data_IF_600869463629
#
_entry.id   IF_600869463629
#
_cell.length_a   1.000
_cell.length_b   1.000
_cell.length_c   1.000
_cell.angle_alpha   90.00
_cell.angle_beta   90.00
_cell.angle_gamma   90.00
#
_symmetry.space_group_name_H-M   'P 1'
#
loop_
_entity.id
_entity.type
_entity.pdbx_description
1 polymer ?
#
# COMPACT_ATOMS: atom_id res chain seq x y z
N UNK A 1 -42.35 -21.05 39.98
CA UNK A 1 -42.27 -19.80 39.72
C UNK A 1 -41.00 -18.67 40.17
N UNK A 2 -40.74 -18.83 41.64
CA UNK A 2 -39.49 -17.94 42.39
C UNK A 2 -38.17 -18.34 41.64
N UNK A 3 -37.71 -19.61 40.82
CA UNK A 3 -36.64 -19.43 39.88
C UNK A 3 -36.40 -18.31 38.97
N UNK A 4 -38.21 -18.59 38.29
CA UNK A 4 -38.50 -17.53 37.19
C UNK A 4 -38.42 -16.14 37.18
N UNK A 5 -39.35 -15.66 38.30
CA UNK A 5 -38.69 -14.40 38.92
C UNK A 5 -37.33 -13.69 39.17
N UNK A 6 -36.57 -14.77 39.70
CA UNK A 6 -35.44 -14.44 40.29
C UNK A 6 -34.44 -14.30 38.89
N UNK A 7 -34.53 -15.13 37.45
CA UNK A 7 -33.66 -15.04 36.38
C UNK A 7 -34.73 -13.72 35.65
N UNK A 8 -35.87 -13.27 35.65
CA UNK A 8 -36.36 -12.00 35.48
C UNK A 8 -35.61 -10.11 35.90
N UNK A 9 -35.25 -10.74 37.26
CA UNK A 9 -34.58 -9.71 38.11
C UNK A 9 -33.21 -9.58 37.58
N UNK A 10 -32.62 -10.89 37.78
CA UNK A 10 -31.00 -11.10 37.28
C UNK A 10 -30.92 -10.26 35.85
N UNK A 11 -31.66 -10.33 34.57
CA UNK A 11 -31.60 -10.38 33.46
C UNK A 11 -31.53 -8.66 33.78
N UNK A 12 -33.16 -7.71 34.23
CA UNK A 12 -33.13 -6.71 34.44
C UNK A 12 -31.55 -5.39 34.72
N UNK A 13 -31.57 -6.63 35.77
CA UNK A 13 -30.18 -6.31 36.35
C UNK A 13 -28.93 -5.75 35.55
N UNK A 14 -28.86 -6.75 35.11
CA UNK A 14 -27.74 -7.07 33.45
C UNK A 14 -27.70 -5.91 32.73
N UNK A 15 -29.08 -5.62 32.32
CA UNK A 15 -29.27 -4.88 31.50
C UNK A 15 -29.66 -3.73 31.43
N UNK A 16 -29.84 -3.25 32.81
CA UNK A 16 -29.48 -1.70 33.44
C UNK A 16 -28.01 -1.54 33.21
N UNK A 17 -26.74 -2.30 33.85
CA UNK A 17 -25.69 -2.34 33.75
C UNK A 17 -24.60 -2.33 32.58
N UNK A 18 -25.62 -3.28 31.33
CA UNK A 18 -25.38 -2.79 30.22
C UNK A 18 -24.98 -1.18 29.46
N UNK A 19 -26.49 -0.41 29.61
CA UNK A 19 -26.75 0.85 29.60
C UNK A 19 -25.94 1.48 29.81
N UNK A 20 -25.66 1.66 31.42
CA UNK A 20 -24.94 2.26 32.60
C UNK A 20 -23.36 2.50 31.81
N UNK A 21 -22.94 1.04 31.51
CA UNK A 21 -21.69 1.06 30.80
C UNK A 21 -21.34 1.39 29.32
N UNK A 22 -22.53 1.40 28.65
CA UNK A 22 -22.54 1.92 26.97
C UNK A 22 -22.46 3.30 27.04
N UNK A 23 -22.95 4.04 28.23
CA UNK A 23 -23.05 5.83 28.04
C UNK A 23 -21.46 6.02 28.47
N UNK A 24 -20.65 5.29 28.80
CA UNK A 24 -19.12 5.47 29.01
C UNK A 24 -18.71 5.86 27.59
N UNK A 25 -17.49 6.52 27.86
CA UNK A 25 -16.72 6.56 26.80
C UNK A 25 -15.64 5.67 26.89
N UNK A 26 -14.83 4.73 25.79
CA UNK A 26 -14.21 3.94 26.01
C UNK A 26 -14.26 2.52 25.53
N UNK A 27 -13.18 1.80 25.16
CA UNK A 27 -13.11 0.47 24.52
C UNK A 27 -13.62 -0.61 25.51
N UNK A 28 -13.15 -0.21 27.33
CA UNK A 28 -13.07 -1.14 28.16
C UNK A 28 -14.60 -1.09 28.70
N UNK A 29 -15.15 -0.14 28.14
CA UNK A 29 -16.82 0.30 28.44
C UNK A 29 -17.58 -0.07 27.66
N UNK A 30 -17.32 -0.26 26.59
CA UNK A 30 -18.07 -0.96 25.00
C UNK A 30 -17.93 -2.63 25.05
N UNK A 31 -16.91 -3.12 25.75
CA UNK A 31 -16.52 -4.31 25.75
C UNK A 31 -17.35 -5.10 27.14
N UNK A 32 -17.47 -4.35 28.48
CA UNK A 32 -18.66 -4.60 29.34
C UNK A 32 -19.68 -4.66 29.05
N UNK A 33 -20.16 -3.57 28.46
CA UNK A 33 -21.64 -3.33 27.94
C UNK A 33 -22.12 -4.53 27.25
N UNK A 34 -21.17 -4.74 25.98
CA UNK A 34 -21.71 -6.22 25.44
C UNK A 34 -21.45 -7.68 26.32
N UNK A 35 -21.32 -7.79 27.01
CA UNK A 35 -20.76 -8.93 28.14
C UNK A 35 -21.95 -8.38 28.81
N UNK A 36 -22.16 -7.22 29.63
CA UNK A 36 -23.77 -7.44 30.65
C UNK A 36 -24.74 -7.80 29.13
N UNK A 37 -24.99 -6.73 28.46
CA UNK A 37 -26.16 -7.23 27.24
C UNK A 37 -26.06 -8.90 26.80
N UNK A 38 -25.16 -9.24 26.36
CA UNK A 38 -24.63 -10.88 26.32
C UNK A 38 -25.08 -11.98 27.78
N UNK A 39 -25.02 -11.03 29.00
CA UNK A 39 -25.70 -11.96 30.04
C UNK A 39 -27.40 -12.06 30.27
N UNK A 40 -27.29 -10.49 29.97
CA UNK A 40 -29.03 -10.62 29.96
C UNK A 40 -29.52 -11.32 29.10
N UNK A 41 -29.21 -11.31 28.06
CA UNK A 41 -29.76 -12.34 26.71
C UNK A 41 -29.84 -13.65 27.77
N UNK A 42 -28.85 -14.46 28.09
CA UNK A 42 -28.67 -15.80 28.64
C UNK A 42 -29.71 -15.94 29.48
N UNK A 43 -29.88 -15.10 30.29
CA UNK A 43 -31.01 -15.10 31.61
C UNK A 43 -32.30 -14.90 30.79
N UNK A 44 -32.46 -14.16 29.86
CA UNK A 44 -34.10 -14.11 29.43
C UNK A 44 -34.10 -13.68 27.54
N UNK A 45 -33.73 -14.80 27.07
CA UNK A 45 -33.74 -14.64 25.97
C UNK A 45 -34.79 -13.91 24.84
N UNK A 46 -35.97 -13.56 25.63
CA UNK A 46 -37.15 -12.41 25.31
C UNK A 46 -37.53 -10.96 25.93
N UNK A 47 -35.70 -10.59 26.39
CA UNK A 47 -35.67 -9.39 26.86
C UNK A 47 -35.17 -8.47 25.84
N UNK A 48 -36.49 -7.33 25.61
CA UNK A 48 -36.24 -6.18 24.59
C UNK A 48 -34.98 -5.31 24.28
N UNK A 49 -34.96 -4.89 25.75
CA UNK A 49 -33.97 -4.03 26.63
C UNK A 49 -33.18 -4.30 26.13
N UNK A 50 -32.40 -5.41 26.75
CA UNK A 50 -30.99 -6.46 26.13
C UNK A 50 -30.15 -6.19 24.84
N UNK A 51 -31.57 -6.64 24.29
CA UNK A 51 -32.00 -7.22 22.45
C UNK A 51 -31.36 -5.55 22.08
N UNK A 52 -32.17 -4.39 21.96
CA UNK A 52 -31.75 -3.31 21.50
C UNK A 52 -30.61 -2.69 22.20
N UNK A 53 -29.93 -3.08 23.21
CA UNK A 53 -28.38 -2.35 23.59
C UNK A 53 -27.17 -3.24 22.34
N UNK A 54 -27.93 -4.02 23.05
CA UNK A 54 -26.91 -5.48 22.33
C UNK A 54 -26.81 -4.75 20.58
N UNK A 55 -27.88 -4.51 19.91
CA UNK A 55 -27.97 -4.03 18.43
C UNK A 55 -27.24 -2.79 18.40
N UNK A 56 -27.65 -1.88 18.74
CA UNK A 56 -26.72 -0.66 19.17
C UNK A 56 -25.63 -0.54 19.40
N UNK A 57 -25.11 -1.62 20.31
CA UNK A 57 -23.28 -1.37 20.29
C UNK A 57 -22.66 -2.44 19.22
N UNK A 58 -23.41 -3.11 18.59
CA UNK A 58 -22.90 -3.79 17.46
C UNK A 58 -23.26 -2.92 16.36
N UNK A 59 -24.02 -1.92 16.14
CA UNK A 59 -23.82 -1.13 14.67
C UNK A 59 -23.63 0.08 14.78
N UNK A 60 -23.08 0.82 16.28
CA UNK A 60 -22.51 1.78 16.24
C UNK A 60 -20.44 1.33 16.53
N UNK A 61 -20.15 1.96 15.16
CA UNK A 61 -18.97 1.73 15.35
C UNK A 61 -17.97 2.59 16.42
N UNK A 62 -17.01 2.01 17.01
CA UNK A 62 -16.09 2.63 17.98
C UNK A 62 -15.71 3.96 17.99
N UNK A 63 -15.75 4.56 18.47
CA UNK A 63 -14.66 5.68 17.84
C UNK A 63 -13.00 5.69 18.65
N UNK A 64 -12.90 4.61 19.41
CA UNK A 64 -11.77 4.34 19.73
C UNK A 64 -11.33 2.99 19.35
N UNK A 65 -10.43 2.89 18.37
CA UNK A 65 -10.00 1.54 17.96
C UNK A 65 -9.39 0.28 19.10
N UNK A 66 -9.77 -0.96 19.39
CA UNK A 66 -9.62 -1.55 20.52
C UNK A 66 -7.83 -1.94 19.84
N UNK A 67 -7.36 -2.32 21.33
CA UNK A 67 -5.85 -2.60 20.48
C UNK A 67 -5.58 -3.58 20.14
N UNK A 68 -6.64 -4.42 20.49
CA UNK A 68 -6.42 -6.02 19.47
C UNK A 68 -6.50 -5.50 18.02
N UNK A 69 -8.04 -4.91 17.77
CA UNK A 69 -7.77 -4.70 16.11
C UNK A 69 -6.37 -3.63 15.70
N UNK A 70 -5.88 -2.55 16.60
CA UNK A 70 -4.72 -1.75 16.04
C UNK A 70 -3.41 -2.66 16.16
N UNK A 71 -3.02 -4.00 16.69
CA UNK A 71 -2.46 -4.73 16.80
C UNK A 71 -2.48 -5.85 15.54
N UNK A 72 -3.74 -6.24 15.01
CA UNK A 72 -4.12 -7.04 13.99
C UNK A 72 -4.18 -6.23 12.54
N UNK A 73 -4.59 -5.00 12.72
CA UNK A 73 -4.52 -3.58 11.51
C UNK A 73 -3.00 -3.47 11.28
N UNK A 74 -2.48 -3.45 12.33
CA UNK A 74 -0.63 -3.93 12.18
C UNK A 74 -0.26 -4.54 11.26
N UNK A 75 -0.57 -6.06 11.81
CA UNK A 75 0.16 -7.02 11.16
C UNK A 75 -0.22 -6.97 9.67
N UNK A 76 -2.05 -6.94 9.38
CA UNK A 76 -2.01 -6.79 8.25
C UNK A 76 -1.33 -6.11 7.05
N UNK A 77 -0.90 -4.57 7.79
CA UNK A 77 0.04 -4.07 7.38
C UNK A 77 1.08 -3.80 6.95
N UNK A 78 1.94 -4.68 7.88
CA UNK A 78 3.27 -5.72 7.10
C UNK A 78 3.34 -6.65 5.99
N UNK A 79 1.91 -6.99 6.41
CA UNK A 79 1.78 -7.97 5.02
C UNK A 79 1.77 -7.23 4.01
N UNK A 80 0.91 -6.49 4.02
CA UNK A 80 0.76 -5.10 2.49
C UNK A 80 2.42 -4.63 2.44
N UNK A 81 2.71 -3.92 3.12
CA UNK A 81 4.58 -3.79 2.99
C UNK A 81 4.70 -5.07 2.27
N UNK A 82 4.96 -6.20 3.18
CA UNK A 82 5.82 -7.64 2.66
C UNK A 82 5.68 -7.42 0.73
N UNK A 83 3.85 -7.92 0.70
CA UNK A 83 3.64 -7.87 -0.75
C UNK A 83 3.99 -6.67 -1.45
N UNK A 84 4.05 -5.32 -1.26
CA UNK A 84 4.57 -3.92 -1.88
C UNK A 84 5.72 -4.38 -2.27
N UNK A 85 6.63 -4.51 -1.29
CA UNK A 85 8.53 -4.36 -1.33
C UNK A 85 8.84 -5.85 -2.40
N UNK A 86 7.88 -7.14 -2.58
CA UNK A 86 8.03 -7.69 -2.91
C UNK A 86 7.48 -7.70 -5.03
N UNK A 87 7.14 -6.43 -5.14
CA UNK A 87 6.47 -5.90 -6.69
C UNK A 87 7.47 -5.27 -6.82
N UNK A 88 7.92 -4.04 -6.29
CA UNK A 88 9.19 -3.56 -5.60
C UNK A 88 10.71 -4.39 -6.42
N UNK A 89 10.59 -5.39 -5.85
CA UNK A 89 11.59 -6.06 -6.03
C UNK A 89 11.69 -6.32 -7.69
N UNK A 90 10.63 -7.25 -8.30
CA UNK A 90 10.20 -7.29 -9.73
C UNK A 90 10.30 -5.66 -10.55
N UNK A 91 9.71 -5.02 -10.05
CA UNK A 91 9.89 -3.14 -10.45
C UNK A 91 11.58 -3.63 -11.22
N UNK A 92 12.61 -2.84 -9.86
CA UNK A 92 13.42 -2.58 -10.37
C UNK A 92 14.29 -3.82 -10.97
N UNK A 93 14.13 -4.93 -10.34
CA UNK A 93 14.34 -6.62 -11.37
C UNK A 93 14.44 -6.49 -12.90
N UNK A 94 13.29 -6.04 -13.26
CA UNK A 94 12.73 -5.56 -14.51
C UNK A 94 13.95 -4.71 -15.34
N UNK A 95 14.20 -3.23 -14.45
CA UNK A 95 15.00 -2.43 -14.99
C UNK A 95 16.02 -2.71 -14.75
N UNK A 96 16.98 -3.46 -14.09
CA UNK A 96 18.33 -4.32 -14.03
C UNK A 96 18.08 -5.67 -15.26
N UNK A 97 17.16 -5.96 -15.77
CA UNK A 97 17.19 -6.51 -17.44
C UNK A 97 17.41 -5.93 -18.43
N UNK A 98 17.01 -4.68 -18.02
CA UNK A 98 17.44 -4.11 -19.00
C UNK A 98 18.92 -3.34 -19.63
N UNK A 99 19.73 -3.64 -18.46
CA UNK A 99 21.22 -3.11 -18.51
C UNK A 99 21.85 -3.79 -19.38
N UNK A 100 21.72 -5.13 -19.91
CA UNK A 100 22.57 -5.89 -21.21
C UNK A 100 22.23 -4.79 -22.27
N UNK A 101 20.97 -4.43 -22.40
CA UNK A 101 20.20 -4.01 -23.67
C UNK A 101 21.18 -2.35 -24.10
N UNK A 102 21.56 -1.71 -22.72
CA UNK A 102 21.78 -0.74 -22.52
C UNK A 102 23.61 -0.52 -22.95
N UNK A 103 24.35 -1.61 -22.58
CA UNK A 103 25.61 -2.41 -22.66
C UNK A 103 25.43 -2.45 -24.60
N UNK A 104 24.82 -3.12 -25.08
CA UNK A 104 24.63 -3.33 -26.24
C UNK A 104 24.37 -1.88 -27.38
N UNK A 105 23.44 -1.22 -26.18
CA UNK A 105 23.53 -0.15 -27.41
C UNK A 105 24.85 1.03 -27.09
N UNK A 106 25.91 1.08 -25.99
CA UNK A 106 27.03 1.55 -26.27
C UNK A 106 26.72 2.61 -25.28
N UNK A 107 27.57 2.26 -23.92
CA UNK A 107 27.64 3.13 -22.93
C UNK A 107 28.36 4.43 -23.21
N UNK A 108 28.06 5.65 -23.15
CA UNK A 108 28.98 6.59 -23.10
C UNK A 108 29.80 7.30 -21.87
N UNK A 109 29.10 6.67 -20.52
CA UNK A 109 29.57 6.98 -19.55
C UNK A 109 29.49 6.00 -18.40
N UNK A 110 30.48 5.87 -18.28
CA UNK A 110 30.22 4.45 -17.63
C UNK A 110 30.55 4.73 -16.07
N UNK A 111 30.95 5.78 -15.15
CA UNK A 111 30.94 5.84 -14.30
C UNK A 111 29.67 6.47 -13.73
N UNK A 112 29.11 6.77 -13.75
CA UNK A 112 27.54 6.59 -13.93
C UNK A 112 26.79 5.72 -14.71
N UNK A 113 26.90 5.00 -14.92
CA UNK A 113 26.18 3.58 -15.21
C UNK A 113 26.83 2.46 -14.20
N UNK A 114 27.77 2.61 -13.33
CA UNK A 114 28.00 1.67 -12.45
C UNK A 114 27.39 2.32 -11.46
N UNK A 115 27.33 3.50 -10.90
CA UNK A 115 26.59 4.04 -10.24
C UNK A 115 25.15 3.50 -10.37
N UNK A 116 24.51 3.83 -11.28
CA UNK A 116 22.96 3.39 -11.61
C UNK A 116 22.95 1.61 -11.40
N UNK A 117 23.78 0.87 -11.64
CA UNK A 117 24.14 -0.42 -11.56
C UNK A 117 23.82 -1.00 -10.23
N UNK A 118 24.31 0.12 -9.28
CA UNK A 118 24.80 -0.24 -7.76
C UNK A 118 23.36 0.28 -7.23
N UNK A 119 23.40 1.04 -7.81
CA UNK A 119 21.54 2.11 -6.98
C UNK A 119 20.41 1.05 -7.25
N UNK A 120 20.48 0.32 -8.63
CA UNK A 120 19.37 -0.41 -9.12
C UNK A 120 19.65 -1.86 -8.32
N UNK A 121 20.58 -2.41 -7.93
CA UNK A 121 20.44 -3.67 -7.29
C UNK A 121 21.00 -3.48 -5.42
N UNK A 122 21.12 -1.66 -4.90
CA UNK A 122 20.61 -2.11 -3.40
C UNK A 122 19.50 -1.81 -3.54
N UNK A 123 18.33 -1.37 -4.28
CA UNK A 123 17.09 -1.15 -4.48
C UNK A 123 16.17 -2.69 -4.46
N UNK A 124 17.23 -3.17 -5.68
CA UNK A 124 16.39 -5.01 -5.41
C UNK A 124 16.61 -5.72 -3.70
N UNK A 125 18.23 -5.70 -3.73
CA UNK A 125 18.39 -6.30 -2.08
C UNK A 125 17.52 -5.68 -0.72
N UNK A 126 17.42 -4.06 -0.74
CA UNK A 126 16.70 -3.53 -0.05
C UNK A 126 14.85 -3.92 -0.08
N UNK A 127 14.32 -4.48 -0.73
CA UNK A 127 13.04 -4.52 -1.30
C UNK A 127 12.42 -6.46 -1.29
N UNK A 128 13.99 -7.04 -1.56
CA UNK A 128 13.63 -8.68 -1.00
C UNK A 128 13.83 -8.89 0.45
N UNK A 129 15.19 -7.57 0.60
CA UNK A 129 15.33 -7.89 2.71
C UNK A 129 13.87 -7.55 2.82
N UNK A 130 12.85 -6.60 2.61
CA UNK A 130 11.80 -6.13 3.32
C UNK A 130 10.86 -7.16 3.37
N UNK A 131 10.55 -8.09 1.51
CA UNK A 131 9.56 -8.57 1.53
C UNK A 131 9.88 -10.48 2.24
N UNK A 132 10.53 -10.49 2.45
CA UNK A 132 11.21 -11.82 2.92
C UNK A 132 11.67 -11.53 4.50
N UNK A 133 11.14 -10.08 5.07
CA UNK A 133 11.45 -10.51 6.55
C UNK A 133 13.26 -10.46 7.35
N UNK A 134 13.86 -10.11 6.35
CA UNK A 134 15.28 -10.05 6.75
C UNK A 134 15.38 -8.99 7.70
N UNK A 135 14.66 -7.82 7.33
CA UNK A 135 14.58 -6.53 8.50
C UNK A 135 13.21 -6.36 9.20
N UNK A 136 13.48 -5.91 10.39
CA UNK A 136 12.26 -5.46 11.08
C UNK A 136 11.36 -3.97 10.23
N UNK A 137 10.26 -4.06 9.62
CA UNK A 137 9.50 -3.18 8.86
C UNK A 137 9.34 -1.63 9.67
N UNK A 138 10.56 -1.25 10.09
CA UNK A 138 10.91 0.37 11.20
C UNK A 138 10.87 1.51 9.89
N UNK A 139 10.24 2.12 10.46
CA UNK A 139 9.85 3.54 10.32
C UNK A 139 11.39 3.94 8.75
N UNK A 140 12.77 3.67 9.76
CA UNK A 140 13.55 4.16 8.75
C UNK A 140 14.11 3.52 7.70
N UNK A 141 13.77 1.55 7.52
CA UNK A 141 13.74 0.80 6.47
C UNK A 141 13.41 0.87 5.49
N UNK A 142 11.87 1.61 5.95
CA UNK A 142 11.09 1.57 4.62
C UNK A 142 11.45 2.79 4.50
N UNK A 143 11.34 3.93 4.58
CA UNK A 143 11.94 5.80 4.58
C UNK A 143 13.22 5.49 3.41
N UNK A 144 14.19 4.22 4.30
CA UNK A 144 15.25 4.24 3.39
C UNK A 144 15.22 3.57 1.95
N UNK A 145 14.65 2.91 2.30
CA UNK A 145 14.18 1.74 0.72
C UNK A 145 13.17 2.39 -0.02
N UNK A 146 12.61 3.39 0.45
CA UNK A 146 12.12 4.34 -0.17
C UNK A 146 13.09 5.40 -1.24
N UNK A 147 13.54 6.23 -0.19
CA UNK A 147 15.17 7.16 -0.83
C UNK A 147 15.56 6.43 -1.81
N UNK A 148 16.32 5.02 -1.46
CA UNK A 148 17.26 4.89 -2.77
C UNK A 148 16.32 3.75 -3.68
N UNK A 149 15.40 3.93 -3.46
CA UNK A 149 14.04 3.10 -4.98
C UNK A 149 14.02 4.41 -5.94
N UNK A 150 13.58 5.83 -5.21
CA UNK A 150 13.79 7.11 -5.83
C UNK A 150 14.95 7.47 -6.52
N UNK A 151 15.80 7.48 -5.69
CA UNK A 151 17.53 7.63 -6.27
C UNK A 151 17.61 7.03 -7.20
N UNK A 152 17.39 5.23 -7.58
CA UNK A 152 17.78 4.87 -8.67
C UNK A 152 16.65 5.15 -9.98
N UNK A 153 15.63 5.35 -9.46
CA UNK A 153 14.54 6.16 -10.55
C UNK A 153 15.30 7.35 -11.65
N UNK A 154 15.63 8.15 -10.28
CA UNK A 154 16.20 9.58 -11.01
C UNK A 154 17.44 9.13 -11.77
N UNK A 155 18.00 8.54 -11.62
CA UNK A 155 19.63 7.98 -12.14
C UNK A 155 19.26 7.50 -13.52
N UNK A 156 18.10 6.49 -13.77
CA UNK A 156 17.15 5.67 -14.91
C UNK A 156 16.81 7.44 -15.88
N UNK A 157 16.56 8.30 -15.19
CA UNK A 157 15.49 10.01 -16.67
C UNK A 157 17.21 9.99 -17.46
N UNK A 158 18.51 9.67 -17.05
CA UNK A 158 19.88 9.72 -17.82
C UNK A 158 19.51 9.22 -18.64
N UNK A 159 19.30 8.20 -19.36
CA UNK A 159 19.39 6.86 -20.23
C UNK A 159 18.84 7.16 -21.97
N UNK A 160 17.60 7.84 -21.62
CA UNK A 160 16.99 8.41 -23.01
C UNK A 160 15.98 9.62 -23.25
N UNK A 161 15.36 9.86 -21.84
CA UNK A 161 14.76 11.16 -21.85
C UNK A 161 14.08 10.94 -20.37
N UNK A 162 14.00 12.46 -19.85
CA UNK A 162 13.11 12.30 -18.68
C UNK A 162 11.41 12.06 -19.20
N UNK A 163 11.03 12.62 -20.26
CA UNK A 163 9.61 12.00 -20.96
C UNK A 163 9.67 10.82 -21.41
N UNK A 164 10.17 9.96 -21.83
CA UNK A 164 10.09 9.16 -21.82
C UNK A 164 10.20 7.53 -20.89
N UNK A 165 11.22 8.10 -19.64
CA UNK A 165 11.39 7.14 -18.93
C UNK A 165 10.25 7.26 -17.61
N UNK A 166 10.12 8.17 -16.93
CA UNK A 166 9.60 8.82 -15.99
C UNK A 166 8.24 8.51 -15.78
N UNK A 167 7.16 8.63 -16.55
CA UNK A 167 5.81 9.06 -16.54
C UNK A 167 5.31 7.27 -16.53
N UNK A 168 6.06 6.45 -17.48
CA UNK A 168 5.79 5.16 -16.59
C UNK A 168 6.27 4.32 -15.47
N UNK A 169 7.50 5.25 -14.96
CA UNK A 169 8.58 4.60 -13.45
C UNK A 169 6.93 5.16 -12.60
N UNK A 170 6.51 6.81 -13.05
CA UNK A 170 6.27 7.30 -11.84
C UNK A 170 4.98 7.01 -11.53
N UNK A 171 4.15 6.58 -12.69
CA UNK A 171 2.94 5.69 -12.66
C UNK A 171 3.16 4.14 -11.87
N UNK A 172 4.19 3.59 -11.39
CA UNK A 172 4.37 2.37 -10.77
C UNK A 172 4.18 2.80 -9.53
N UNK A 173 5.26 3.82 -8.99
CA UNK A 173 5.76 4.53 -7.53
C UNK A 173 3.97 5.10 -7.26
N UNK A 174 3.70 5.40 -8.10
CA UNK A 174 1.80 6.02 -7.67
C UNK A 174 1.04 4.96 -7.29
N UNK A 175 1.31 3.96 -8.03
CA UNK A 175 0.38 2.32 -7.66
C UNK A 175 1.01 1.86 -6.85
N UNK A 176 2.43 1.76 -6.12
CA UNK A 176 2.88 0.94 -5.32
C UNK A 176 2.31 1.90 -4.19
N UNK A 177 2.72 2.86 -3.91
CA UNK A 177 2.61 4.25 -2.53
C UNK A 177 1.12 4.06 -2.46
N UNK A 178 0.18 4.44 -3.93
CA UNK A 178 -1.44 4.39 -3.50
C UNK A 178 -2.02 3.10 -3.01
N UNK A 179 -1.63 2.26 -2.51
CA UNK A 179 -1.65 0.60 -2.03
C UNK A 179 -1.41 0.29 -0.61
N UNK A 180 -0.30 0.93 -0.34
CA UNK A 180 0.30 0.67 0.92
C UNK A 180 -0.42 2.25 1.43
N UNK A 181 -0.59 3.40 0.96
CA UNK A 181 -1.09 4.51 1.60
C UNK A 181 -2.56 5.15 1.78
N UNK A 182 -3.56 4.74 2.60
CA UNK A 182 -4.68 5.30 2.45
C UNK A 182 -5.14 6.56 2.07
N UNK A 183 -6.22 6.55 1.67
CA UNK A 183 -6.54 7.87 1.28
C UNK A 183 -6.21 9.03 1.95
N UNK A 184 -5.86 9.32 3.09
CA UNK A 184 -5.13 10.33 3.56
C UNK A 184 -3.92 11.39 2.91
N UNK A 185 -3.38 9.91 2.89
CA UNK A 185 -1.90 9.95 2.08
C UNK A 185 -1.53 10.42 0.25
N UNK A 186 -2.53 10.33 0.07
CA UNK A 186 -2.77 10.03 -1.68
C UNK A 186 -2.12 11.28 -1.92
N UNK A 187 -2.34 12.71 -1.71
CA UNK A 187 -1.61 13.61 -2.22
C UNK A 187 -0.23 14.05 -1.58
N UNK A 188 0.36 13.27 -0.95
CA UNK A 188 1.90 12.63 -0.16
C UNK A 188 2.58 12.00 -1.15
N UNK A 189 1.72 11.25 -1.73
CA UNK A 189 2.36 10.27 -3.00
C UNK A 189 2.59 10.81 -4.39
N UNK A 190 1.33 11.58 -4.64
CA UNK A 190 1.29 12.12 -5.73
C UNK A 190 2.35 13.57 -5.67
N UNK A 191 2.40 14.07 -4.65
CA UNK A 191 3.73 15.09 -4.63
C UNK A 191 5.36 14.53 -4.99
N UNK A 192 5.34 13.18 -4.15
CA UNK A 192 6.71 12.16 -4.09
C UNK A 192 6.57 12.07 -5.99
N UNK A 193 5.93 11.10 -6.34
CA UNK A 193 5.89 10.89 -7.68
C UNK A 193 6.37 12.40 -8.33
N UNK A 194 5.76 13.67 -8.42
CA UNK A 194 6.10 14.69 -8.70
C UNK A 194 6.97 15.28 -8.73
N UNK A 195 7.99 15.33 -7.44
CA UNK A 195 9.73 15.78 -7.41
C UNK A 195 10.65 14.19 -7.95
N UNK A 196 10.03 13.29 -8.48
CA UNK A 196 10.88 12.34 -9.15
C UNK A 196 10.93 13.13 -11.08
N UNK A 197 9.69 13.99 -11.37
CA UNK A 197 10.33 14.28 -13.00
C UNK A 197 10.55 15.78 -12.24
N UNK A 198 10.16 16.76 -11.53
CA UNK A 198 10.69 17.78 -11.38
C UNK A 198 12.12 17.85 -10.88
N UNK A 199 12.31 17.54 -10.34
CA UNK A 199 13.64 17.54 -9.78
C UNK A 199 14.80 17.09 -11.12
N UNK A 200 15.19 16.49 -11.94
CA UNK A 200 15.56 16.48 -13.05
C UNK A 200 15.27 17.36 -14.31
N UNK A 201 14.02 17.57 -14.31
CA UNK A 201 13.65 19.00 -15.30
C UNK A 201 14.51 20.40 -15.10
N UNK A 202 14.07 20.23 -13.14
CA UNK A 202 14.56 21.05 -12.61
C UNK A 202 16.43 21.75 -12.76
N UNK A 203 16.82 20.42 -12.95
CA UNK A 203 18.59 20.48 -12.74
C UNK A 203 18.70 20.82 -14.04
N UNK A 204 18.14 20.43 -15.24
CA UNK A 204 18.45 20.63 -16.78
C UNK A 204 18.34 21.52 -17.14
N UNK A 205 16.78 22.47 -16.63
CA UNK A 205 16.95 24.03 -16.81
C UNK A 205 17.67 24.90 -16.49
N UNK A 206 18.08 24.25 -15.15
CA UNK A 206 19.27 25.11 -14.24
C UNK A 206 20.63 25.20 -15.09
N UNK A 207 20.59 24.23 -15.79
CA UNK A 207 21.98 23.58 -16.95
C UNK A 207 22.91 23.16 -16.11
N UNK A 208 22.51 22.53 -14.84
CA UNK A 208 23.44 21.58 -14.04
C UNK A 208 23.51 20.16 -14.80
N UNK A 209 22.51 19.84 -15.22
CA UNK A 209 22.34 18.31 -16.12
C UNK A 209 22.41 19.10 -18.05
N UNK A 210 23.05 17.99 -18.52
CA UNK A 210 23.04 18.35 -19.83
C UNK A 210 21.54 18.17 -20.36
N UNK A 211 21.19 19.34 -21.62
CA UNK A 211 19.91 19.22 -22.11
C UNK A 211 19.30 17.60 -23.05
N UNK A 212 18.68 17.27 -22.54
CA UNK A 212 17.87 15.68 -22.71
C UNK A 212 17.22 15.76 -23.88
N UNK A 213 16.70 16.77 -24.57
CA UNK A 213 15.79 17.06 -26.07
C UNK A 213 16.34 18.71 -26.10
N UNK A 214 16.20 18.62 -27.51
CA UNK A 214 15.88 19.98 -28.00
C UNK A 214 14.80 20.20 -28.96
N UNK A 215 13.87 21.22 -29.06
CA UNK A 215 12.82 21.20 -29.67
C UNK A 215 13.31 22.22 -31.08
N UNK A 216 13.30 21.05 -32.67
CA UNK A 216 13.27 21.76 -33.82
C UNK A 216 12.52 22.03 -34.79
N UNK A 217 12.53 22.75 -35.64
CA UNK A 217 11.46 23.20 -36.22
C UNK A 217 10.61 22.09 -37.05
N UNK A 218 11.93 20.66 -36.92
CA UNK A 218 11.21 19.58 -37.80
C UNK A 218 10.57 18.58 -36.10
N UNK A 219 10.72 18.83 -35.17
CA UNK A 219 10.56 18.18 -34.38
C UNK A 219 10.83 17.80 -33.05
N UNK A 220 10.98 17.32 -31.65
CA UNK A 220 11.82 16.91 -30.69
C UNK A 220 12.61 15.81 -31.01
N UNK A 221 13.61 16.64 -30.53
CA UNK A 221 15.24 15.46 -31.15
C UNK A 221 15.69 15.31 -29.55
N UNK A 222 15.86 13.86 -29.41
CA UNK A 222 16.16 13.20 -28.10
C UNK A 222 17.60 12.77 -28.14
N UNK A 223 18.27 13.84 -27.09
CA UNK A 223 20.09 13.34 -27.38
C UNK A 223 20.75 12.38 -26.29
N UNK A 224 21.72 11.60 -26.69
CA UNK A 224 21.88 10.62 -25.90
C UNK A 224 22.98 11.08 -24.79
N UNK A 225 22.38 10.85 -23.51
CA UNK A 225 23.10 11.14 -22.53
C UNK A 225 24.15 9.91 -21.98
N UNK A 226 23.54 8.82 -21.92
CA UNK A 226 24.28 7.52 -20.96
C UNK A 226 24.77 6.68 -21.84
N UNK A 227 23.57 6.70 -22.42
CA UNK A 227 24.12 5.48 -24.18
C UNK A 227 23.53 5.76 -25.44
N UNK A 228 24.25 5.78 -26.16
CA UNK A 228 23.99 5.87 -28.03
C UNK A 228 22.88 5.30 -28.26
N UNK A 229 22.23 6.03 -28.86
CA UNK A 229 20.21 5.59 -29.11
C UNK A 229 20.36 5.23 -30.56
N UNK A 230 20.88 3.85 -31.02
CA UNK A 230 20.91 3.05 -32.31
C UNK A 230 19.24 2.90 -32.41
N UNK A 231 18.62 3.57 -33.44
CA UNK A 231 17.28 3.01 -33.79
C UNK A 231 16.63 1.67 -33.75
N UNK A 232 17.32 0.75 -34.41
CA UNK A 232 17.22 -0.63 -33.86
C UNK A 232 16.78 -1.08 -32.23
N UNK A 233 17.92 -0.85 -31.28
CA UNK A 233 18.50 -1.15 -30.55
C UNK A 233 17.60 -0.77 -29.27
N UNK A 234 17.15 0.98 -29.65
CA UNK A 234 16.41 1.58 -28.97
C UNK A 234 14.73 1.59 -28.41
N UNK A 235 14.44 1.17 -30.36
CA UNK A 235 13.01 0.09 -30.10
C UNK A 235 12.45 -0.54 -29.42
N UNK A 236 13.73 -1.70 -30.12
CA UNK A 236 13.76 -2.91 -28.72
C UNK A 236 13.54 -2.63 -27.08
N UNK A 237 14.39 -1.96 -26.96
CA UNK A 237 14.76 -1.17 -25.50
C UNK A 237 13.08 -0.75 -25.04
N UNK A 238 12.91 0.06 -25.84
CA UNK A 238 11.49 0.52 -25.44
C UNK A 238 10.17 -0.31 -25.08
N UNK A 239 10.49 -1.10 -26.19
CA UNK A 239 9.24 -2.03 -25.71
C UNK A 239 9.40 -2.96 -25.23
N UNK A 240 10.41 -3.33 -24.86
CA UNK A 240 10.84 -4.56 -23.44
C UNK A 240 10.51 -3.64 -22.12
N UNK A 241 10.49 -2.65 -22.11
CA UNK A 241 10.54 -1.30 -21.11
C UNK A 241 9.28 -1.22 -20.80
N UNK A 242 8.48 -1.10 -21.80
CA UNK A 242 7.23 -0.66 -21.58
C UNK A 242 6.14 -2.27 -21.08
N UNK A 243 6.43 -3.23 -21.95
CA UNK A 243 6.14 -4.44 -21.43
C UNK A 243 6.47 -5.11 -20.38
N UNK A 244 7.95 -4.61 -19.73
CA UNK A 244 8.06 -4.83 -18.13
C UNK A 244 7.49 -4.08 -17.42
N UNK A 245 7.14 -2.89 -17.45
CA UNK A 245 6.40 -2.38 -16.82
C UNK A 245 4.88 -2.49 -16.40
N UNK A 246 4.05 -2.87 -17.67
CA UNK A 246 2.78 -2.94 -17.86
C UNK A 246 2.62 -4.44 -17.01
N UNK A 247 3.84 -5.32 -17.33
CA UNK A 247 3.91 -6.63 -16.55
C UNK A 247 3.98 -6.35 -14.83
N UNK A 248 4.78 -5.57 -14.70
CA UNK A 248 4.53 -5.54 -13.06
C UNK A 248 3.82 -4.76 -12.38
N UNK A 249 3.21 -3.95 -13.12
CA UNK A 249 1.54 -2.98 -12.66
C UNK A 249 0.59 -4.07 -12.29
N UNK A 250 0.25 -4.87 -13.75
CA UNK A 250 -0.52 -6.06 -13.51
C UNK A 250 -0.12 -7.07 -12.50
N UNK A 251 0.95 -7.35 -12.31
CA UNK A 251 1.11 -8.61 -11.50
C UNK A 251 0.98 -8.02 -9.81
N UNK A 252 1.50 -6.37 -9.64
CA UNK A 252 0.92 -6.10 -8.30
C UNK A 252 -0.64 -5.82 -8.07
N UNK A 253 -0.77 -5.52 -9.27
CA UNK A 253 -2.54 -4.93 -9.12
C UNK A 253 -3.64 -6.30 -9.22
N UNK A 254 -3.07 -7.35 -9.65
CA UNK A 254 -3.74 -8.57 -9.28
C UNK A 254 -3.21 -9.15 -8.51
N UNK A 255 -2.64 -9.27 -7.63
CA UNK A 255 -2.20 -9.64 -6.00
C UNK A 255 -2.44 -8.81 -5.25
N UNK A 256 -3.19 -7.71 -5.32
CA UNK A 256 -3.69 -6.74 -4.68
C UNK A 256 -5.42 -7.64 -4.66
N UNK A 257 -5.58 -7.35 -5.92
CA UNK A 257 -7.37 -7.56 -5.83
C UNK A 257 -7.80 -8.91 -5.35
N UNK A 258 -6.91 -9.91 -5.39
CA UNK A 258 -6.72 -11.44 -5.17
C UNK A 258 -7.05 -11.20 -3.36
N UNK A 259 -6.26 -10.61 -2.56
CA UNK A 259 -6.02 -10.08 -1.23
C UNK A 259 -7.22 -9.37 -1.30
N UNK A 260 -7.71 -8.40 -1.52
CA UNK A 260 -8.74 -7.56 -1.38
C UNK A 260 -10.22 -8.59 -1.58
N UNK A 261 -10.55 -9.35 -2.33
CA UNK A 261 -11.36 -10.04 -2.98
C UNK A 261 -11.17 -11.28 -1.84
N UNK A 262 -10.68 -11.64 -1.06
CA UNK A 262 -10.50 -12.80 0.16
C UNK A 262 -11.11 -11.99 1.57
N UNK A 263 -10.20 -11.37 1.53
CA UNK A 263 -10.91 -10.50 2.30
C UNK A 263 -12.19 -9.84 2.91
N UNK A 264 -12.61 -9.46 1.53
CA UNK A 264 -14.08 -9.36 1.72
C UNK A 264 -15.11 -10.28 1.45
N UNK A 265 -14.52 -11.64 1.34
CA UNK A 265 -15.27 -12.30 1.25
C UNK A 265 -15.18 -13.26 2.64
N UNK A 266 -14.19 -12.68 3.23
CA UNK A 266 -13.86 -13.28 4.63
C UNK A 266 -15.06 -12.49 5.69
N UNK A 267 -15.17 -11.32 5.29
CA UNK A 267 -15.63 -10.13 5.97
C UNK A 267 -17.00 -10.21 6.08
N UNK A 268 -17.73 -10.64 4.31
CA UNK A 268 -19.19 -10.69 3.81
C UNK A 268 -19.50 -12.73 5.19
N UNK A 269 -18.79 -13.16 5.14
CA UNK A 269 -19.08 -14.66 5.53
C UNK A 269 -19.41 -14.23 7.59
N UNK A 270 -18.61 -13.43 7.95
CA UNK A 270 -18.91 -13.00 9.20
C UNK A 270 -19.75 -11.49 9.36
N UNK A 271 -19.56 -10.99 8.59
CA UNK A 271 -21.43 -10.41 8.47
C UNK A 271 -22.85 -11.10 8.74
N UNK A 272 -22.53 -11.68 7.57
CA UNK A 272 -23.87 -13.12 7.45
C UNK A 272 -23.67 -14.42 8.83
N UNK A 273 -22.51 -14.38 9.49
CA UNK A 273 -22.85 -15.26 10.63
C UNK A 273 -23.25 -14.35 11.82
N UNK A 274 -22.69 -13.27 11.98
CA UNK A 274 -23.43 -12.22 12.48
C UNK A 274 -24.97 -11.84 12.23
N UNK A 275 -25.81 -11.65 11.26
CA UNK A 275 -26.73 -11.98 10.91
C UNK A 275 -27.32 -13.11 11.12
N UNK A 276 -27.09 -14.11 11.35
CA UNK A 276 -28.00 -15.32 11.85
C UNK A 276 -28.22 -15.44 13.04
N UNK A 277 -27.05 -15.20 13.99
CA UNK A 277 -27.19 -14.57 15.38
C UNK A 277 -28.31 -13.88 16.08
N UNK A 278 -28.93 -12.74 15.00
CA UNK A 278 -30.05 -12.38 14.93
C UNK A 278 -31.02 -12.90 14.95
N UNK A 279 -32.00 -13.01 15.68
CA UNK A 279 -33.37 -13.62 15.42
C UNK A 279 -33.89 -13.03 14.53
N UNK A 280 -34.65 -13.43 13.22
CA UNK A 280 -35.18 -12.62 12.17
C UNK A 280 -36.40 -12.44 12.67
N UNK A 281 -36.75 -11.19 12.36
CA UNK A 281 -38.23 -10.69 12.56
C UNK A 281 -39.25 -11.33 12.36
#
# INVERSE_FOLDING_TARGET
ERDLALRKKLADDSAREALRVASEPGVASQRAALQHAGRALVLDPDHREARSVLHHLLTASPRELPKEVVADTQNTMEGAIRASAGAGALGFASLFVLMPFEIAMGVLDWPWFVVRAFLAASAIVVCLGLARAWWPASVFAVSGAFAISLLSMMSSSLVASPFIMIPSLAALIAAALGLLSGRKWLVGTALVAFTVIAIPLALEVAGVLPPSFEFTSSGMLIKPRLVELPSTLTTVYLLVKEISIIGAVAAMMGRFHGVLAETKQELAVHAWQLEQLLPSR
#
